data_IF_280733072032
#
_entry.id   IF_280733072032
#
_cell.length_a   1.000
_cell.length_b   1.000
_cell.length_c   1.000
_cell.angle_alpha   90.00
_cell.angle_beta   90.00
_cell.angle_gamma   90.00
#
_symmetry.space_group_name_H-M   'P 1'
#
loop_
_entity.id
_entity.type
_entity.pdbx_description
1 polymer ?
#
# COMPACT_ATOMS: atom_id res chain seq x y z
N UNK A 1 -12.01 -14.26 18.75
CA UNK A 1 -13.05 -13.90 18.78
C UNK A 1 -14.29 -14.33 17.73
N UNK A 2 -15.01 -15.58 17.55
CA UNK A 2 -15.88 -15.71 16.89
C UNK A 2 -16.26 -14.54 16.01
N UNK A 3 -16.17 -13.50 16.25
CA UNK A 3 -17.47 -12.27 15.64
C UNK A 3 -16.46 -11.98 14.42
N UNK A 4 -14.99 -11.91 15.36
CA UNK A 4 -13.98 -11.10 14.47
C UNK A 4 -12.97 -12.09 13.38
N UNK A 5 -13.91 -13.47 13.10
CA UNK A 5 -13.32 -13.93 12.22
C UNK A 5 -11.73 -14.89 13.00
N UNK A 6 -11.83 -14.91 14.45
CA UNK A 6 -10.91 -15.60 15.25
C UNK A 6 -9.41 -14.96 15.38
N UNK A 7 -9.79 -13.55 14.54
CA UNK A 7 -8.49 -12.74 14.46
C UNK A 7 -8.25 -12.33 16.19
N UNK A 8 -6.57 -11.61 16.45
CA UNK A 8 -6.50 -11.19 17.43
C UNK A 8 -5.06 -10.48 17.30
N UNK A 9 -5.29 -8.86 17.81
CA UNK A 9 -4.43 -8.08 17.41
C UNK A 9 -4.10 -7.74 19.08
N UNK A 10 -2.20 -7.43 19.16
CA UNK A 10 -1.68 -7.59 20.27
C UNK A 10 -0.92 -6.15 19.77
N UNK A 11 -0.76 -5.42 20.66
CA UNK A 11 0.09 -4.15 21.40
C UNK A 11 1.07 -4.32 21.95
N UNK A 12 2.33 -4.46 21.34
CA UNK A 12 3.63 -4.49 22.00
C UNK A 12 4.18 -3.09 22.57
N UNK A 13 4.53 -3.07 23.58
CA UNK A 13 5.14 -1.35 24.18
C UNK A 13 6.42 -1.87 24.46
N UNK A 14 7.31 -0.84 25.19
CA UNK A 14 8.29 -0.56 25.34
C UNK A 14 9.74 -1.56 24.57
N UNK A 15 9.23 -1.95 23.29
CA UNK A 15 10.29 -2.00 22.35
C UNK A 15 11.72 -1.24 22.61
N UNK A 16 12.85 -1.75 21.81
CA UNK A 16 14.26 -0.25 21.55
C UNK A 16 13.93 -0.42 19.93
N UNK A 17 13.99 1.03 19.94
CA UNK A 17 14.35 1.37 18.44
C UNK A 17 15.77 0.49 17.76
N UNK A 18 15.42 0.17 16.16
CA UNK A 18 16.60 -0.38 15.22
C UNK A 18 16.93 -1.49 15.47
N UNK A 19 15.87 -2.40 16.35
CA UNK A 19 15.73 -4.14 17.17
C UNK A 19 15.15 -5.17 16.58
N UNK A 20 15.44 -6.24 15.93
CA UNK A 20 15.51 -7.27 15.64
C UNK A 20 14.63 -8.32 16.83
N UNK A 21 13.53 -8.54 16.65
CA UNK A 21 12.60 -8.95 17.82
C UNK A 21 12.01 -10.54 17.23
N UNK A 22 12.00 -11.48 17.98
CA UNK A 22 11.61 -12.74 17.84
C UNK A 22 10.27 -13.11 18.11
N UNK A 23 9.50 -13.42 17.73
CA UNK A 23 8.17 -13.54 18.20
C UNK A 23 7.73 -15.17 17.98
N UNK A 24 6.70 -15.36 18.59
CA UNK A 24 6.00 -16.71 18.78
C UNK A 24 4.95 -16.40 19.43
N UNK A 25 4.05 -17.20 18.27
CA UNK A 25 2.34 -17.05 18.11
C UNK A 25 1.83 -18.20 18.99
N UNK A 26 1.39 -18.77 20.39
CA UNK A 26 0.74 -19.82 20.74
C UNK A 26 -1.07 -20.03 20.31
N UNK A 27 -1.57 -20.51 19.53
CA UNK A 27 -2.92 -20.77 18.84
C UNK A 27 -3.46 -21.89 19.31
N UNK A 28 -4.63 -22.03 19.55
CA UNK A 28 -5.10 -23.85 19.63
C UNK A 28 -6.45 -23.49 20.28
N UNK A 29 -7.14 -24.21 20.78
CA UNK A 29 -8.13 -24.67 21.23
C UNK A 29 -8.02 -24.74 22.65
N UNK A 30 -6.70 -25.04 23.80
CA UNK A 30 -6.33 -25.23 24.59
C UNK A 30 -5.04 -25.45 24.53
N UNK A 31 -4.08 -24.75 25.85
CA UNK A 31 -2.59 -25.64 26.00
C UNK A 31 -2.34 -27.30 26.13
N UNK A 32 -3.43 -27.93 25.85
CA UNK A 32 -3.59 -29.28 26.15
C UNK A 32 -4.17 -30.10 24.94
N UNK A 33 -4.65 -29.32 24.02
CA UNK A 33 -5.47 -29.73 22.77
C UNK A 33 -5.01 -28.69 21.45
N UNK A 34 -4.59 -29.45 20.64
CA UNK A 34 -4.19 -28.90 19.40
C UNK A 34 -3.41 -27.44 19.18
N UNK A 35 -2.88 -27.38 20.15
CA UNK A 35 -1.84 -26.32 20.50
C UNK A 35 -0.76 -26.45 19.59
N UNK A 36 -0.71 -25.06 18.80
CA UNK A 36 0.20 -25.39 17.48
C UNK A 36 0.94 -23.77 18.13
N UNK A 37 2.27 -23.65 17.36
CA UNK A 37 3.14 -22.70 17.72
C UNK A 37 3.53 -22.34 15.93
N UNK A 38 3.60 -20.42 15.98
CA UNK A 38 4.15 -19.83 14.57
C UNK A 38 4.91 -19.12 15.06
N UNK A 39 6.68 -18.90 14.89
CA UNK A 39 7.60 -18.04 15.19
C UNK A 39 8.09 -17.54 13.61
N UNK A 40 8.54 -16.28 14.41
CA UNK A 40 8.64 -14.64 13.68
C UNK A 40 9.70 -14.01 13.75
N UNK A 41 9.83 -13.08 13.31
CA UNK A 41 10.70 -11.95 13.32
C UNK A 41 10.01 -10.45 12.90
N UNK A 42 10.45 -9.61 13.72
CA UNK A 42 10.05 -8.40 12.67
C UNK A 42 11.09 -7.38 13.51
N UNK A 43 11.82 -6.23 12.87
CA UNK A 43 12.36 -4.96 13.13
C UNK A 43 11.76 -4.28 13.49
N UNK A 44 12.14 -3.31 14.49
CA UNK A 44 11.50 -1.74 14.91
C UNK A 44 12.06 -0.95 14.53
N UNK A 45 11.52 0.51 13.90
CA UNK A 45 12.41 1.24 13.27
C UNK A 45 12.99 1.81 13.88
N UNK A 46 14.23 2.40 13.09
CA UNK A 46 15.58 2.86 13.97
C UNK A 46 14.85 4.49 14.55
N UNK A 47 15.83 5.09 15.53
CA UNK A 47 15.52 6.19 16.22
C UNK A 47 15.49 7.27 15.19
N UNK A 48 14.69 8.51 15.22
CA UNK A 48 14.64 9.60 14.54
C UNK A 48 16.14 10.45 14.15
N UNK A 49 16.94 9.88 15.41
CA UNK A 49 18.06 10.89 14.68
C UNK A 49 19.45 9.42 13.99
N UNK A 50 18.65 8.08 14.19
CA UNK A 50 19.81 7.45 13.64
C UNK A 50 19.61 7.31 11.81
N UNK A 51 20.71 7.28 11.10
CA UNK A 51 20.99 7.61 9.86
C UNK A 51 21.23 6.27 9.20
N UNK A 52 20.89 5.15 10.08
CA UNK A 52 20.72 3.66 9.16
C UNK A 52 20.40 3.31 7.53
N UNK A 53 20.71 2.88 6.53
CA UNK A 53 20.10 2.66 5.90
C UNK A 53 18.57 1.80 5.75
N UNK A 54 17.54 2.39 5.23
CA UNK A 54 16.12 1.42 5.70
C UNK A 54 15.84 1.34 4.15
N UNK A 55 15.34 -0.18 3.77
CA UNK A 55 14.76 -1.02 2.82
C UNK A 55 13.34 -1.17 3.05
N UNK A 56 12.36 -0.76 1.45
CA UNK A 56 11.34 -1.30 2.02
C UNK A 56 10.64 -2.07 0.82
N UNK A 57 9.28 -2.72 0.57
CA UNK A 57 9.00 -3.42 -0.48
C UNK A 57 7.48 -2.79 -0.59
N UNK A 58 7.11 -2.45 -1.98
CA UNK A 58 5.47 -1.92 -1.76
C UNK A 58 4.86 -3.43 -2.88
N UNK A 59 3.60 -3.64 -2.87
CA UNK A 59 2.76 -4.32 -4.15
C UNK A 59 1.44 -3.76 -4.27
N UNK A 60 0.61 -3.64 -4.95
CA UNK A 60 -0.82 -3.69 -5.00
C UNK A 60 -1.07 -5.22 -6.26
N UNK A 61 -2.78 -4.89 -6.10
CA UNK A 61 -3.28 -5.97 -7.14
C UNK A 61 -2.73 -7.43 -6.88
N UNK A 62 -3.25 -7.69 -5.65
CA UNK A 62 -3.06 -9.11 -5.41
C UNK A 62 -4.49 -10.44 -5.34
N UNK A 63 -4.77 -10.79 -6.68
CA UNK A 63 -6.06 -11.54 -7.12
C UNK A 63 -5.73 -13.01 -6.81
N UNK A 64 -5.99 -13.83 -5.65
CA UNK A 64 -5.95 -15.30 -5.51
C UNK A 64 -5.85 -16.13 -6.84
N UNK A 65 -6.55 -15.69 -7.65
CA UNK A 65 -6.83 -17.00 -8.79
C UNK A 65 -5.42 -16.44 -9.89
N UNK A 66 -5.08 -15.63 -9.97
CA UNK A 66 -3.60 -15.08 -10.62
C UNK A 66 -2.69 -15.33 -10.05
N UNK A 67 -2.44 -16.20 -8.70
CA UNK A 67 -1.31 -16.88 -7.91
C UNK A 67 -0.20 -17.28 -8.60
N UNK A 68 0.95 -17.26 -8.82
CA UNK A 68 1.83 -17.73 -9.74
C UNK A 68 2.04 -19.54 -9.73
N UNK A 69 1.52 -20.11 -8.36
CA UNK A 69 1.64 -21.46 -8.00
C UNK A 69 0.53 -21.80 -6.90
N UNK A 70 1.03 -22.47 -6.54
CA UNK A 70 -0.39 -23.23 -5.55
C UNK A 70 0.33 -23.19 -3.85
N UNK A 71 1.41 -22.50 -3.94
CA UNK A 71 2.40 -21.81 -3.00
C UNK A 71 1.79 -20.95 -2.78
N UNK A 72 1.67 -19.73 -3.68
CA UNK A 72 1.30 -18.41 -3.85
C UNK A 72 1.67 -17.79 -4.52
N UNK A 73 2.32 -16.45 -4.72
CA UNK A 73 3.00 -15.45 -5.07
C UNK A 73 4.34 -15.37 -5.32
N UNK A 74 4.71 -15.05 -6.15
CA UNK A 74 6.66 -15.33 -5.93
C UNK A 74 7.41 -13.86 -5.85
N UNK A 75 6.36 -13.08 -5.89
CA UNK A 75 7.31 -11.92 -5.37
C UNK A 75 7.59 -11.90 -3.85
N UNK A 76 6.89 -12.09 -3.55
CA UNK A 76 6.81 -12.94 -1.97
C UNK A 76 8.74 -13.60 -1.22
N UNK A 77 8.51 -14.16 -2.07
CA UNK A 77 10.08 -14.69 -2.21
C UNK A 77 11.20 -14.27 -2.39
N UNK A 78 10.91 -13.21 -3.69
CA UNK A 78 11.73 -12.58 -4.28
C UNK A 78 11.89 -11.55 -3.00
N UNK A 79 11.14 -10.48 -2.17
CA UNK A 79 10.80 -9.66 -1.68
C UNK A 79 12.04 -10.14 0.11
N UNK A 80 11.59 -10.87 0.54
CA UNK A 80 12.59 -11.75 1.54
C UNK A 80 13.34 -11.33 1.09
N UNK A 81 14.07 -11.82 -0.34
CA UNK A 81 15.90 -12.40 -0.38
C UNK A 81 16.09 -10.93 -0.12
N UNK A 82 15.41 -9.86 0.04
CA UNK A 82 16.16 -8.38 -0.15
C UNK A 82 16.20 -7.71 1.39
N UNK A 83 16.01 -8.89 2.30
CA UNK A 83 15.92 -8.74 3.31
C UNK A 83 15.18 -7.18 4.29
N UNK A 84 14.12 -6.97 3.48
CA UNK A 84 13.21 -5.35 4.13
C UNK A 84 12.80 -5.07 5.12
N UNK A 85 13.39 -3.22 5.82
CA UNK A 85 12.87 -3.16 7.03
C UNK A 85 11.10 -3.43 7.46
N UNK A 86 10.78 -3.09 6.16
CA UNK A 86 9.03 -3.02 6.14
C UNK A 86 8.61 -3.67 4.63
N UNK A 87 7.17 -3.96 4.59
CA UNK A 87 6.50 -3.74 3.20
C UNK A 87 5.27 -2.98 3.70
N UNK A 88 4.57 -2.81 2.33
CA UNK A 88 3.33 -2.23 1.94
C UNK A 88 3.02 -2.57 1.57
N UNK A 89 1.58 -3.15 1.64
CA UNK A 89 0.30 -3.22 0.63
C UNK A 89 -0.87 -2.65 0.39
N UNK A 90 -0.51 -1.63 -1.01
CA UNK A 90 -1.25 -0.46 -1.22
C UNK A 90 -2.49 -0.80 -1.61
N UNK A 91 -3.59 -1.57 -1.13
CA UNK A 91 -4.89 -1.81 -1.47
C UNK A 91 -4.74 -3.55 -2.60
N UNK A 92 -5.97 -3.39 -3.27
CA UNK A 92 -5.96 -4.28 -4.18
C UNK A 92 -5.82 -5.59 -3.30
N UNK A 93 -6.19 -5.88 -2.32
CA UNK A 93 -5.27 -6.85 -1.52
C UNK A 93 -6.23 -8.44 -1.76
N UNK A 94 -7.31 -8.01 -1.50
CA UNK A 94 -8.31 -8.73 -2.09
C UNK A 94 -9.66 -8.79 -3.13
N UNK A 95 -10.25 -9.62 -3.61
CA UNK A 95 -11.53 -9.12 -4.61
C UNK A 95 -12.54 -9.82 -4.35
N UNK A 96 -13.63 -9.23 -3.67
CA UNK A 96 -15.09 -9.35 -3.14
C UNK A 96 -15.76 -9.46 -4.05
N UNK A 97 -15.83 -8.16 -4.46
CA UNK A 97 -16.65 -8.28 -5.82
C UNK A 97 -16.68 -9.72 -6.59
N UNK A 98 -15.62 -10.86 -6.52
CA UNK A 98 -16.07 -11.67 -7.49
C UNK A 98 -16.34 -13.04 -6.90
N UNK A 99 -16.18 -13.01 -5.04
CA UNK A 99 -17.09 -13.91 -4.82
C UNK A 99 -17.26 -13.61 -3.23
N UNK A 100 -17.07 -12.65 -2.61
CA UNK A 100 -16.81 -12.30 -0.98
C UNK A 100 -17.97 -11.85 -1.25
N UNK A 101 -19.08 -12.20 -1.44
CA UNK A 101 -20.75 -11.51 -1.55
C UNK A 101 -21.57 -11.41 -0.07
N UNK A 102 -20.54 -11.95 0.89
CA UNK A 102 -21.34 -12.41 1.98
C UNK A 102 -20.05 -11.68 3.22
N UNK A 103 -20.43 -11.13 4.58
CA UNK A 103 -18.91 -11.17 5.08
C UNK A 103 -18.60 -12.41 5.69
N UNK A 104 -19.35 -13.47 5.51
CA UNK A 104 -18.57 -14.89 5.69
C UNK A 104 -17.62 -15.16 4.53
N UNK A 105 -18.41 -14.78 3.27
CA UNK A 105 -17.16 -15.51 2.41
C UNK A 105 -16.18 -14.17 1.85
N UNK A 106 -15.85 -12.86 2.58
CA UNK A 106 -15.03 -11.79 2.56
C UNK A 106 -13.82 -12.61 3.35
N UNK A 107 -14.13 -12.92 4.93
CA UNK A 107 -13.80 -13.64 5.72
C UNK A 107 -12.84 -14.97 5.03
N UNK A 108 -13.61 -15.82 4.53
CA UNK A 108 -13.11 -16.70 3.76
C UNK A 108 -11.81 -16.43 2.89
N UNK A 109 -12.01 -15.32 1.83
CA UNK A 109 -10.92 -14.76 1.15
C UNK A 109 -10.09 -14.41 1.87
N UNK A 110 -10.04 -13.68 3.10
CA UNK A 110 -8.65 -13.59 3.96
C UNK A 110 -8.02 -14.35 4.06
N UNK A 111 -8.65 -15.50 4.85
CA UNK A 111 -7.81 -16.85 5.51
C UNK A 111 -7.55 -17.88 4.55
N UNK A 112 -7.99 -18.12 3.01
CA UNK A 112 -7.33 -18.82 1.97
C UNK A 112 -6.54 -17.75 1.35
N UNK A 113 -6.30 -17.15 1.25
CA UNK A 113 -4.62 -15.96 0.80
C UNK A 113 -3.78 -15.43 1.75
N UNK A 114 -4.13 -15.52 2.81
CA UNK A 114 -3.01 -15.64 3.97
C UNK A 114 -2.57 -16.78 4.67
N UNK A 115 -3.31 -17.70 4.21
CA UNK A 115 -3.04 -19.35 4.04
C UNK A 115 -1.74 -19.81 3.37
N UNK A 116 -1.43 -19.34 2.09
CA UNK A 116 -0.51 -19.12 0.96
C UNK A 116 0.69 -19.32 2.19
N UNK A 117 1.65 -20.54 1.55
CA UNK A 117 3.02 -20.62 1.95
C UNK A 117 4.06 -19.06 1.75
N UNK A 118 3.75 -18.87 0.97
CA UNK A 118 4.33 -17.81 0.89
C UNK A 118 4.54 -16.43 1.45
N UNK A 119 3.21 -16.39 1.11
CA UNK A 119 2.60 -15.08 2.19
C UNK A 119 2.96 -15.35 3.95
N UNK A 120 2.43 -16.33 4.33
CA UNK A 120 2.92 -16.91 5.80
C UNK A 120 4.62 -17.03 6.02
N UNK A 121 5.28 -17.21 5.15
CA UNK A 121 6.68 -17.20 5.34
C UNK A 121 7.01 -15.53 5.25
N UNK A 122 6.38 -14.72 4.01
CA UNK A 122 6.89 -13.67 4.32
C UNK A 122 6.24 -12.33 5.08
N UNK A 123 5.01 -12.57 5.64
CA UNK A 123 4.76 -12.00 6.84
C UNK A 123 5.27 -12.18 7.88
N UNK A 124 5.17 -13.75 8.03
CA UNK A 124 5.97 -14.13 9.88
C UNK A 124 7.04 -13.22 9.94
N UNK A 125 7.86 -12.77 8.69
CA UNK A 125 9.16 -12.08 9.25
C UNK A 125 9.31 -10.93 8.69
N UNK A 126 8.50 -10.32 8.02
CA UNK A 126 8.80 -8.82 7.76
C UNK A 126 7.62 -7.98 8.51
N UNK A 127 8.07 -7.22 9.35
CA UNK A 127 6.79 -6.12 9.51
C UNK A 127 6.01 -5.10 7.95
N UNK A 128 4.48 -5.31 8.38
CA UNK A 128 3.96 -5.36 7.00
C UNK A 128 2.72 -4.27 7.29
N UNK A 129 2.56 -3.16 6.75
CA UNK A 129 1.73 -2.05 6.09
C UNK A 129 0.60 -2.52 5.40
N UNK A 130 -0.31 -2.68 5.94
CA UNK A 130 -1.58 -2.43 5.07
C UNK A 130 -2.65 -1.51 4.82
N UNK A 131 -2.48 -0.93 3.42
CA UNK A 131 -3.83 -0.19 3.09
C UNK A 131 -4.71 -0.85 2.52
N UNK A 132 -5.96 -0.05 2.16
CA UNK A 132 -7.24 -1.08 1.62
C UNK A 132 -7.55 0.03 0.39
N UNK A 133 -7.87 -0.53 -0.35
CA UNK A 133 -8.87 0.11 -1.44
C UNK A 133 -10.21 -0.61 -2.14
N UNK A 134 -10.41 -0.42 -2.90
CA UNK A 134 -12.05 -0.59 -3.34
C UNK A 134 -12.57 -1.99 -3.13
N UNK A 135 -11.72 -2.94 -3.84
CA UNK A 135 -11.77 -4.58 -3.60
C UNK A 135 -11.81 -5.24 -2.40
N UNK A 136 -11.28 -5.19 -1.73
CA UNK A 136 -11.58 -5.63 -0.07
C UNK A 136 -12.20 -4.42 0.81
N UNK A 137 -12.59 -3.56 -0.14
CA UNK A 137 -13.70 -2.82 0.80
C UNK A 137 -15.12 -2.92 0.12
N UNK A 138 -15.45 -2.80 -0.67
CA UNK A 138 -16.87 -3.63 -1.68
C UNK A 138 -16.51 -3.87 -3.05
N UNK A 139 -16.55 -3.12 -3.97
CA UNK A 139 -16.42 -3.63 -5.15
C UNK A 139 -15.02 -2.36 -5.91
N UNK A 140 -14.96 -2.74 -7.22
CA UNK A 140 -14.50 -1.79 -8.06
C UNK A 140 -14.93 -0.60 -7.73
N UNK A 141 -14.00 0.60 -8.17
CA UNK A 141 -14.75 2.12 -7.32
C UNK A 141 -15.19 2.70 -6.79
N UNK A 142 -15.37 1.77 -5.40
CA UNK A 142 -16.55 2.02 -4.37
C UNK A 142 -16.19 3.12 -3.55
N UNK A 143 -17.06 3.76 -2.79
CA UNK A 143 -17.70 4.71 -1.90
C UNK A 143 -18.39 4.70 -1.20
N UNK A 144 -18.43 5.34 0.33
CA UNK A 144 -19.05 4.87 1.43
C UNK A 144 -20.47 4.74 1.50
N UNK A 145 -21.19 5.88 0.51
CA UNK A 145 -22.53 5.77 0.12
C UNK A 145 -23.22 5.06 -1.03
N UNK A 146 -22.23 4.12 -1.82
CA UNK A 146 -22.65 3.22 -3.08
C UNK A 146 -23.52 2.26 -2.49
N UNK A 147 -24.69 1.91 -3.16
CA UNK A 147 -25.89 0.99 -3.18
C UNK A 147 -25.12 0.38 -4.33
N UNK A 148 -25.20 -1.34 -3.66
CA UNK A 148 -25.35 -1.93 -5.31
C UNK A 148 -25.52 -3.67 -4.96
N UNK A 149 -27.06 -3.76 -5.85
CA UNK A 149 -27.51 -5.28 -5.62
C UNK A 149 -26.20 -6.34 -5.89
N UNK A 150 -25.26 -5.88 -7.14
CA UNK A 150 -24.34 -6.76 -7.43
C UNK A 150 -23.71 -7.43 -5.84
N UNK A 151 -23.10 -6.66 -4.72
CA UNK A 151 -22.70 -7.67 -3.62
C UNK A 151 -23.77 -8.00 -3.02
N UNK A 152 -24.47 -8.07 -3.01
CA UNK A 152 -25.70 -8.94 -2.19
C UNK A 152 -25.82 -8.35 -1.07
N UNK A 153 -25.35 -9.54 0.13
CA UNK A 153 -25.44 -9.06 1.50
C UNK A 153 -24.04 -7.92 2.09
N UNK A 154 -23.28 -7.84 0.82
CA UNK A 154 -22.03 -7.24 1.59
C UNK A 154 -22.08 -6.06 1.82
N UNK A 155 -21.80 -5.21 2.44
CA UNK A 155 -21.73 -3.81 2.23
C UNK A 155 -20.32 -2.70 2.57
N UNK A 156 -20.54 -1.89 2.43
CA UNK A 156 -19.12 -0.74 2.61
C UNK A 156 -19.12 -0.82 4.15
N UNK A 157 -19.49 -0.67 5.45
CA UNK A 157 -19.20 -1.12 6.14
C UNK A 157 -18.86 -2.69 7.08
N UNK A 158 -19.48 -3.49 6.51
CA UNK A 158 -18.78 -4.64 6.46
C UNK A 158 -17.85 -4.95 6.16
N UNK A 159 -17.03 -4.58 4.89
CA UNK A 159 -15.89 -4.20 4.15
C UNK A 159 -14.76 -3.59 5.22
N UNK A 160 -15.16 -2.97 5.94
CA UNK A 160 -14.35 -1.40 6.88
C UNK A 160 -14.17 -2.20 7.56
N UNK A 161 -15.34 -3.08 8.45
CA UNK A 161 -14.95 -3.85 9.79
C UNK A 161 -14.20 -5.48 9.85
N UNK A 162 -14.27 -5.64 8.41
CA UNK A 162 -13.91 -6.76 8.31
C UNK A 162 -12.07 -6.66 7.93
N UNK A 163 -11.89 -5.91 7.35
CA UNK A 163 -10.12 -5.12 6.94
C UNK A 163 -9.76 -4.63 8.22
N UNK A 164 -10.38 -4.22 9.15
CA UNK A 164 -10.24 -3.79 11.05
C UNK A 164 -10.09 -4.58 11.53
N UNK A 165 -10.66 -5.84 11.51
CA UNK A 165 -10.65 -6.96 12.04
C UNK A 165 -9.41 -7.91 11.59
N UNK A 166 -9.27 -7.46 10.39
CA UNK A 166 -7.80 -8.72 9.70
C UNK A 166 -6.21 -7.91 9.81
N UNK A 167 -6.05 -6.56 9.94
CA UNK A 167 -5.31 -5.72 9.87
C UNK A 167 -5.51 -4.55 10.95
N UNK A 168 -4.28 -4.87 11.97
CA UNK A 168 -4.02 -3.73 13.29
C UNK A 168 -3.53 -2.17 13.07
N UNK A 169 -5.23 -1.40 12.47
CA UNK A 169 -4.48 -0.08 12.06
C UNK A 169 -4.88 0.53 13.41
N UNK A 170 -5.16 0.05 14.48
CA UNK A 170 -5.80 1.28 15.05
C UNK A 170 -6.99 2.52 15.26
N UNK A 171 -7.00 3.26 15.74
CA UNK A 171 -8.32 3.75 15.81
C UNK A 171 -8.72 4.99 14.27
N UNK A 172 -7.77 4.89 13.29
CA UNK A 172 -7.16 5.53 12.04
C UNK A 172 -7.38 4.19 11.16
N UNK A 173 -7.31 4.65 9.52
CA UNK A 173 -7.14 3.97 8.49
C UNK A 173 -5.75 4.44 7.89
N UNK A 174 -5.79 5.31 8.24
CA UNK A 174 -4.12 6.28 8.02
C UNK A 174 -3.26 6.59 8.81
N UNK A 175 -2.44 6.76 8.87
CA UNK A 175 -1.16 6.53 9.89
C UNK A 175 0.03 7.75 8.96
N UNK A 176 0.96 7.93 9.92
CA UNK A 176 2.35 8.33 9.32
C UNK A 176 3.30 7.15 10.35
N UNK A 177 4.73 6.66 9.72
CA UNK A 177 5.61 6.34 10.50
C UNK A 177 7.16 6.86 10.17
N UNK A 178 8.02 7.00 10.84
CA UNK A 178 9.28 7.55 11.11
C UNK A 178 9.93 6.11 10.94
N UNK A 179 11.33 5.90 10.01
CA UNK A 179 12.03 5.25 9.74
C UNK A 179 13.25 5.74 9.92
N UNK A 180 13.95 5.86 11.34
CA UNK A 180 15.52 6.50 11.76
C UNK A 180 15.46 8.03 10.81
N UNK A 181 16.61 8.60 10.50
CA UNK A 181 17.01 9.97 10.20
C UNK A 181 16.00 10.45 8.89
N UNK A 182 16.57 9.46 8.16
CA UNK A 182 16.27 9.96 6.82
C UNK A 182 14.76 9.77 5.68
N UNK A 183 14.14 8.48 6.35
CA UNK A 183 12.74 8.30 5.83
C UNK A 183 11.64 8.73 6.98
N UNK A 184 10.56 9.67 6.52
CA UNK A 184 9.03 8.70 7.13
C UNK A 184 8.38 8.99 6.23
N UNK A 185 7.16 7.70 6.00
CA UNK A 185 6.37 7.66 5.54
C UNK A 185 4.59 7.52 5.73
N UNK A 186 4.24 8.19 4.84
CA UNK A 186 2.37 8.71 5.19
C UNK A 186 1.76 7.40 4.43
N UNK A 187 0.74 6.84 5.24
CA UNK A 187 -0.08 5.70 4.76
C UNK A 187 -1.01 6.32 4.73
N UNK A 188 -1.97 7.25 3.64
CA UNK A 188 -3.07 7.45 3.58
C UNK A 188 -4.44 6.63 3.14
N UNK A 189 -5.62 6.82 3.48
CA UNK A 189 -6.97 6.37 3.25
C UNK A 189 -7.68 6.90 1.95
N UNK A 190 -8.22 5.90 1.23
CA UNK A 190 -8.62 6.96 -0.17
C UNK A 190 -10.15 6.46 -0.55
N UNK A 191 -11.01 5.20 0.48
CA UNK A 191 -12.16 5.32 0.07
C UNK A 191 -13.31 5.34 1.44
N UNK A 192 -12.69 5.63 2.94
CA UNK A 192 -13.67 5.64 4.04
C UNK A 192 -14.10 6.81 3.98
N UNK A 193 -13.49 8.42 3.72
CA UNK A 193 -13.51 9.66 3.64
C UNK A 193 -14.27 10.52 1.95
N UNK A 194 -14.43 9.55 1.03
CA UNK A 194 -14.18 10.24 -0.49
C UNK A 194 -15.71 10.44 -0.63
N UNK A 195 -15.89 11.47 -1.22
CA UNK A 195 -16.93 11.87 -1.88
C UNK A 195 -17.80 11.02 -2.78
N UNK A 196 -18.55 10.62 -3.37
CA UNK A 196 -19.22 9.79 -4.84
C UNK A 196 -18.38 9.96 -5.70
N UNK A 197 -18.11 9.16 -6.35
CA UNK A 197 -17.30 9.14 -7.98
C UNK A 197 -18.24 10.06 -8.92
N UNK A 198 -19.58 9.88 -8.87
CA UNK A 198 -20.26 10.71 -9.67
C UNK A 198 -20.38 12.25 -9.58
N UNK A 199 -20.04 12.50 -8.22
CA UNK A 199 -20.53 13.93 -7.95
C UNK A 199 -19.90 14.91 -9.10
N UNK A 200 -20.11 15.87 -9.26
CA UNK A 200 -19.22 16.90 -9.71
C UNK A 200 -17.79 17.54 -9.58
N UNK A 201 -16.26 17.62 -10.25
CA UNK A 201 -15.16 18.24 -9.59
C UNK A 201 -15.67 19.49 -9.56
N UNK A 202 -14.79 19.89 -7.93
CA UNK A 202 -14.67 21.27 -7.43
C UNK A 202 -14.56 21.43 -6.19
N UNK A 203 -14.32 22.44 -5.33
CA UNK A 203 -14.34 22.10 -4.05
C UNK A 203 -14.13 21.25 -2.52
N UNK A 204 -15.83 21.09 -3.03
CA UNK A 204 -16.63 20.33 -2.02
C UNK A 204 -16.43 19.18 -2.13
N UNK A 205 -15.71 18.18 -3.61
CA UNK A 205 -15.44 16.80 -3.65
C UNK A 205 -13.93 16.37 -3.27
N UNK A 206 -14.33 15.43 -2.47
CA UNK A 206 -12.64 15.20 -1.90
C UNK A 206 -12.28 13.52 -1.80
N UNK A 207 -11.38 13.03 -2.16
CA UNK A 207 -11.07 11.46 -1.70
C UNK A 207 -10.84 11.16 -0.57
N UNK A 208 -9.60 12.41 0.22
CA UNK A 208 -9.17 12.22 2.17
C UNK A 208 -10.75 12.54 2.71
N UNK A 209 -11.45 13.62 2.31
CA UNK A 209 -12.12 14.64 3.41
C UNK A 209 -11.10 15.14 3.82
N UNK A 210 -11.40 16.29 4.25
CA UNK A 210 -10.89 17.61 5.23
C UNK A 210 -9.81 17.48 6.34
N UNK A 211 -10.09 15.93 7.39
CA UNK A 211 -9.74 15.80 8.35
C UNK A 211 -8.34 15.26 8.20
N UNK A 212 -8.50 14.25 7.06
CA UNK A 212 -7.34 13.69 7.03
C UNK A 212 -6.28 14.70 5.75
N UNK A 213 -6.62 15.50 5.35
CA UNK A 213 -6.23 16.43 4.17
C UNK A 213 -5.32 17.48 5.67
N UNK A 214 -6.06 17.78 6.46
CA UNK A 214 -5.23 18.78 7.27
C UNK A 214 -4.48 17.82 8.11
N UNK A 215 -4.53 16.51 9.05
CA UNK A 215 -3.50 15.77 9.46
C UNK A 215 -2.54 16.05 8.43
N UNK A 216 -2.42 15.18 7.21
CA UNK A 216 -1.22 15.08 6.12
C UNK A 216 -0.54 16.05 6.10
N UNK A 217 -1.31 17.43 5.56
CA UNK A 217 -0.36 18.77 5.38
C UNK A 217 0.18 18.99 6.38
N UNK A 218 0.02 19.34 8.29
CA UNK A 218 0.28 19.68 8.97
C UNK A 218 1.45 18.95 9.27
N UNK A 219 1.04 16.97 9.23
CA UNK A 219 2.15 16.44 9.86
C UNK A 219 3.50 16.32 8.91
N UNK A 220 3.26 16.08 7.69
CA UNK A 220 4.72 16.61 6.32
C UNK A 220 5.30 17.84 6.67
N UNK A 221 5.15 18.92 7.26
CA UNK A 221 5.16 20.07 7.17
C UNK A 221 6.45 20.29 8.99
N UNK A 222 5.83 19.19 10.22
CA UNK A 222 6.41 19.14 10.69
C UNK A 222 7.64 17.62 10.78
N UNK A 223 7.73 17.54 9.77
CA UNK A 223 8.64 16.39 9.36
C UNK A 223 9.92 16.87 9.10
N UNK A 224 11.55 16.81 9.37
CA UNK A 224 12.66 16.99 9.34
C UNK A 224 12.99 15.74 8.69
N UNK A 225 12.20 14.53 8.20
CA UNK A 225 12.72 13.44 7.51
C UNK A 225 13.78 13.76 6.13
N UNK A 226 14.98 13.47 5.75
CA UNK A 226 15.65 14.34 4.61
C UNK A 226 14.32 13.62 3.31
N UNK A 227 14.09 12.55 3.31
CA UNK A 227 12.54 11.98 2.81
C UNK A 227 11.62 12.04 2.69
N UNK A 228 10.80 12.56 1.90
CA UNK A 228 8.99 11.98 2.76
C UNK A 228 8.51 11.21 1.42
N UNK A 229 8.05 10.21 1.92
CA UNK A 229 7.13 9.68 1.21
C UNK A 229 5.89 9.47 1.07
N UNK A 230 4.85 9.93 0.20
CA UNK A 230 3.36 9.49 0.07
C UNK A 230 3.29 8.04 -0.72
N UNK A 231 2.51 7.58 0.40
CA UNK A 231 2.22 6.15 0.24
C UNK A 231 0.59 6.20 0.08
N UNK A 232 0.18 6.06 -1.21
CA UNK A 232 -1.60 6.61 -1.98
C UNK A 232 -2.30 5.14 -2.19
N UNK A 233 -3.28 4.41 -2.04
CA UNK A 233 -4.01 3.23 -2.41
C UNK A 233 -4.27 3.59 -3.93
N UNK A 234 -4.54 4.77 -4.69
CA UNK A 234 -4.30 4.97 -5.77
C UNK A 234 -3.98 6.37 -6.26
N UNK A 235 -3.63 6.37 -7.52
CA UNK A 235 -2.78 7.65 -8.58
C UNK A 235 -2.48 8.69 -7.96
N UNK A 236 -2.29 9.74 -7.61
CA UNK A 236 -1.68 11.08 -7.55
C UNK A 236 -1.23 11.53 -8.74
N UNK A 237 -0.42 11.35 -9.40
CA UNK A 237 -0.30 11.85 -10.53
C UNK A 237 -0.44 11.27 -12.24
N UNK A 238 -0.38 9.66 -12.05
CA UNK A 238 -1.06 9.04 -13.32
C UNK A 238 0.15 9.07 -14.45
N UNK A 239 0.05 9.32 -15.54
CA UNK A 239 -1.76 9.39 -15.97
C UNK A 239 -2.37 7.88 -16.01
N UNK A 240 -3.68 7.98 -15.77
CA UNK A 240 -4.41 6.99 -15.94
C UNK A 240 -5.55 6.94 -17.12
N UNK A 241 -5.96 5.80 -17.05
CA UNK A 241 -7.37 5.60 -18.54
C UNK A 241 -7.99 6.70 -18.16
N UNK A 242 -8.64 7.22 -19.38
CA UNK A 242 -9.41 8.59 -19.26
C UNK A 242 -10.91 7.96 -19.39
N UNK A 243 -11.66 7.08 -19.04
CA UNK A 243 -12.64 6.72 -18.70
C UNK A 243 -12.59 6.33 -16.94
N UNK A 244 -11.72 6.25 -15.97
CA UNK A 244 -11.65 6.41 -14.77
C UNK A 244 -12.20 7.82 -13.73
N UNK A 245 -12.33 7.23 -12.86
CA UNK A 245 -13.11 8.86 -12.16
C UNK A 245 -13.27 8.48 -10.58
N UNK A 246 -11.98 7.88 -10.54
CA UNK A 246 -11.75 7.31 -8.67
C UNK A 246 -10.35 7.55 -8.08
N UNK A 247 -9.61 8.89 -9.33
CA UNK A 247 -8.47 8.98 -8.43
C UNK A 247 -8.16 10.00 -8.58
N UNK A 248 -6.63 11.05 -7.92
CA UNK A 248 -6.25 12.07 -8.25
C UNK A 248 -5.83 12.74 -9.11
N UNK A 249 -5.66 11.48 -10.43
CA UNK A 249 -4.84 11.58 -11.37
C UNK A 249 -5.89 12.38 -12.41
N UNK A 250 -6.99 11.78 -11.99
CA UNK A 250 -8.00 12.36 -13.59
C UNK A 250 -9.18 13.09 -13.30
N UNK A 251 -9.87 13.65 -14.06
CA UNK A 251 -10.62 14.83 -14.06
C UNK A 251 -11.79 15.01 -13.14
N UNK A 252 -12.36 13.61 -12.22
CA UNK A 252 -13.13 13.61 -11.76
C UNK A 252 -12.64 13.72 -10.45
N UNK A 253 -11.50 13.96 -10.05
CA UNK A 253 -11.33 14.47 -8.99
C UNK A 253 -10.08 15.44 -8.97
N UNK A 254 -10.09 16.54 -9.92
CA UNK A 254 -8.91 16.76 -10.42
C UNK A 254 -8.57 18.04 -9.59
N UNK A 255 -9.82 18.92 -8.58
CA UNK A 255 -9.65 19.83 -8.26
C UNK A 255 -8.68 19.64 -6.80
N UNK A 256 -9.11 18.36 -6.41
CA UNK A 256 -8.57 18.27 -4.52
C UNK A 256 -7.05 17.61 -5.20
N UNK A 257 -7.13 16.86 -6.55
CA UNK A 257 -5.43 16.12 -7.29
C UNK A 257 -4.56 17.22 -7.45
N UNK A 258 -4.77 18.80 -7.89
CA UNK A 258 -4.03 20.12 -8.61
C UNK A 258 -3.53 20.29 -6.73
N UNK A 259 -4.47 20.44 -5.73
CA UNK A 259 -4.16 21.08 -4.99
C UNK A 259 -2.62 20.23 -4.11
N UNK A 260 -3.09 18.75 -4.17
CA UNK A 260 -2.31 17.83 -3.48
C UNK A 260 -1.06 18.09 -4.18
N UNK A 261 -0.96 17.96 -5.72
CA UNK A 261 0.42 17.84 -6.11
C UNK A 261 0.68 19.12 -5.87
N UNK A 262 0.08 20.31 -6.02
CA UNK A 262 1.38 21.71 -5.33
C UNK A 262 1.56 21.35 -4.36
N UNK A 263 1.41 21.31 -3.37
CA UNK A 263 1.45 20.70 -1.70
C UNK A 263 2.91 20.29 -1.78
N UNK A 264 2.76 18.78 -2.76
CA UNK A 264 4.07 18.09 -2.63
C UNK A 264 5.13 18.70 -3.12
N UNK A 265 4.87 19.20 -4.34
CA UNK A 265 5.71 19.71 -4.86
C UNK A 265 6.37 21.40 -4.53
N UNK A 266 5.75 21.94 -3.04
CA UNK A 266 5.98 22.25 -2.31
C UNK A 266 7.37 22.39 -1.36
N UNK A 267 7.37 21.11 -1.13
CA UNK A 267 7.95 20.26 -0.14
C UNK A 267 9.03 19.63 -0.70
N UNK A 268 10.22 19.68 -0.23
CA UNK A 268 11.69 19.42 -0.48
C UNK A 268 11.75 17.37 -0.24
N UNK A 269 12.58 16.88 -1.21
CA UNK A 269 12.83 15.65 -1.26
C UNK A 269 11.47 14.64 -1.11
N UNK A 270 10.13 15.23 -1.65
CA UNK A 270 8.81 14.58 -1.71
C UNK A 270 8.72 13.68 -2.80
N UNK A 271 7.92 12.39 -2.82
CA UNK A 271 7.60 11.56 -3.74
C UNK A 271 6.50 10.74 -3.43
N UNK A 272 6.03 10.19 -4.16
CA UNK A 272 4.56 9.62 -4.01
C UNK A 272 5.16 8.14 -4.71
N UNK A 273 4.43 7.19 -3.72
CA UNK A 273 4.07 6.14 -4.24
C UNK A 273 2.99 5.58 -4.38
N UNK A 274 1.98 4.81 -5.18
CA UNK A 274 0.55 4.47 -5.52
C UNK A 274 0.55 2.96 -5.83
N UNK A 275 -0.75 2.33 -5.59
CA UNK A 275 -1.40 1.41 -5.66
C UNK A 275 -2.28 1.43 -7.19
N UNK A 276 -3.50 0.60 -7.06
CA UNK A 276 -4.85 0.49 -7.86
C UNK A 276 -3.99 0.66 -9.38
N UNK A 277 -2.79 0.33 -9.80
CA UNK A 277 -2.28 0.39 -11.12
C UNK A 277 -1.74 -0.74 -11.55
N UNK A 278 -2.35 -1.91 -12.27
CA UNK A 278 -1.88 -2.95 -12.82
C UNK A 278 -0.66 -2.86 -13.58
N UNK A 279 0.39 -1.90 -13.63
CA UNK A 279 1.56 -2.10 -14.12
C UNK A 279 2.19 -0.99 -13.93
N UNK A 280 3.42 -1.30 -14.06
CA UNK A 280 5.00 -0.39 -13.43
C UNK A 280 5.08 0.58 -14.37
N UNK A 281 5.09 1.71 -13.56
CA UNK A 281 6.17 3.15 -13.93
C UNK A 281 6.58 3.91 -13.42
N UNK A 282 7.34 5.06 -13.22
CA UNK A 282 7.89 6.20 -13.02
C UNK A 282 7.13 7.04 -13.48
N UNK A 283 6.44 8.37 -12.85
CA UNK A 283 5.76 9.45 -13.96
C UNK A 283 6.09 10.67 -13.13
N UNK A 284 6.13 11.91 -13.59
CA UNK A 284 6.48 12.58 -13.33
C UNK A 284 5.73 13.96 -13.44
N UNK A 285 4.59 14.48 -12.68
CA UNK A 285 3.53 15.63 -13.25
C UNK A 285 4.48 17.17 -13.85
N UNK A 286 3.56 17.66 -15.27
CA UNK A 286 4.36 18.12 -16.13
C UNK A 286 4.13 19.82 -15.72
N UNK A 287 3.27 19.62 -14.28
CA UNK A 287 3.08 21.03 -14.19
C UNK A 287 3.87 21.20 -12.86
N UNK A 288 3.72 20.35 -11.81
CA UNK A 288 4.45 20.38 -10.53
C UNK A 288 5.98 20.19 -10.58
N UNK A 289 6.36 19.29 -11.30
CA UNK A 289 7.48 18.40 -11.13
C UNK A 289 7.59 16.35 -9.63
N UNK A 290 6.01 17.05 -9.73
CA UNK A 290 6.10 15.30 -8.71
C UNK A 290 6.09 14.10 -8.67
N UNK A 291 6.89 13.15 -8.86
CA UNK A 291 7.20 12.15 -8.87
C UNK A 291 6.37 11.30 -8.38
N UNK A 292 5.96 9.72 -8.73
CA UNK A 292 5.27 9.14 -8.43
C UNK A 292 5.58 7.49 -8.76
N UNK A 293 5.61 6.77 -7.83
CA UNK A 293 5.98 5.39 -8.78
C UNK A 293 4.83 4.17 -8.55
N UNK A 294 4.70 3.75 -9.59
CA UNK A 294 3.78 2.22 -9.43
C UNK A 294 4.15 0.96 -9.29
N UNK A 295 4.10 0.19 -8.48
CA UNK A 295 4.56 -0.80 -8.18
C UNK A 295 4.71 -2.15 -9.53
N UNK A 296 3.29 -1.94 -9.85
CA UNK A 296 2.41 -3.06 -10.44
C UNK A 296 2.10 -3.47 -9.73
N UNK A 297 1.19 -4.99 -10.17
CA UNK A 297 0.35 -5.89 -9.27
C UNK A 297 1.34 -6.92 -9.10
N UNK A 298 0.84 -7.58 -8.21
CA UNK A 298 1.81 -9.33 -7.19
C UNK A 298 2.37 -10.32 -8.93
N UNK A 299 1.54 -10.20 -9.68
CA UNK A 299 1.68 -10.99 -10.20
C UNK A 299 1.21 -10.58 -11.99
N UNK A 300 2.37 -11.02 -13.36
CA UNK A 300 1.83 -10.98 -14.41
C UNK A 300 0.68 -11.29 -15.19
N UNK A 301 -0.28 -12.33 -14.16
CA UNK A 301 -1.14 -12.79 -14.84
C UNK A 301 -2.15 -11.78 -14.50
N UNK A 302 -1.91 -10.65 -13.88
CA UNK A 302 -2.99 -9.46 -13.41
C UNK A 302 -2.71 -7.90 -13.70
N UNK A 303 -1.27 -8.43 -14.70
CA UNK A 303 -1.14 -6.81 -15.36
C UNK A 303 -2.03 -6.51 -16.17
N UNK A 304 -2.47 -5.51 -16.50
CA UNK A 304 -2.89 -4.68 -17.59
C UNK A 304 -3.91 -3.92 -17.59
N UNK A 305 -4.47 -3.26 -18.30
CA UNK A 305 -5.36 -1.94 -18.00
C UNK A 305 -4.92 -0.41 -18.69
N UNK A 306 -3.23 -0.60 -19.30
CA UNK A 306 -2.80 0.22 -19.96
C UNK A 306 -1.74 -0.56 -21.04
N UNK A 307 -0.84 -0.09 -21.93
CA UNK A 307 -0.31 -0.21 -23.42
C UNK A 307 0.88 0.15 -22.99
N UNK A 308 2.41 -0.93 -23.40
CA UNK A 308 3.37 -0.75 -23.47
C UNK A 308 3.75 0.79 -24.33
N UNK A 309 3.28 0.78 -25.22
CA UNK A 309 2.99 1.55 -26.69
C UNK A 309 2.51 2.27 -26.64
N UNK A 310 2.01 3.11 -25.26
CA UNK A 310 0.72 3.92 -24.68
C UNK A 310 1.43 5.10 -23.69
N UNK A 311 2.96 5.16 -24.10
CA UNK A 311 4.15 6.41 -23.65
C UNK A 311 3.29 7.65 -23.34
N UNK A 312 3.12 8.43 -21.99
CA UNK A 312 2.63 9.81 -21.92
C UNK A 312 3.64 10.44 -21.62
N UNK A 313 3.47 11.95 -21.84
CA UNK A 313 4.85 12.31 -21.46
C UNK A 313 5.16 12.96 -19.76
N UNK A 314 4.35 12.28 -19.19
CA UNK A 314 5.02 12.14 -17.88
C UNK A 314 5.49 10.82 -17.76
N UNK A 315 5.18 9.82 -17.77
CA UNK A 315 5.79 8.52 -17.93
C UNK A 315 8.02 8.68 -18.46
N UNK A 316 8.33 8.31 -17.52
CA UNK A 316 9.87 8.34 -17.31
C UNK A 316 10.47 6.63 -17.29
N UNK A 317 9.53 6.32 -16.97
CA UNK A 317 9.89 4.34 -17.24
C UNK A 317 8.19 3.65 -16.82
N UNK A 318 8.05 2.86 -17.98
CA UNK A 318 6.32 2.00 -18.13
C UNK A 318 6.62 0.84 -18.39
N UNK A 319 6.17 0.02 -17.90
CA UNK A 319 6.36 -1.21 -17.77
C UNK A 319 4.74 -2.06 -17.88
N UNK A 320 4.13 -2.83 -18.70
CA UNK A 320 3.00 -3.96 -18.18
C UNK A 320 3.29 -5.40 -17.63
N UNK A 321 3.75 -4.75 -16.61
CA UNK A 321 4.02 -6.12 -16.18
C UNK A 321 3.43 -6.74 -14.25
N UNK A 322 3.56 -7.60 -14.06
CA UNK A 322 3.46 -7.80 -12.61
C UNK A 322 5.05 -7.69 -12.02
N UNK A 323 5.01 -7.35 -10.65
CA UNK A 323 6.47 -7.21 -9.62
C UNK A 323 6.16 -6.49 -8.42
N UNK A 324 6.99 -6.27 -8.31
CA UNK A 324 7.30 -4.95 -7.18
C UNK A 324 7.76 -3.73 -6.87
N UNK A 325 7.99 -2.98 -6.01
CA UNK A 325 8.81 -2.02 -6.02
C UNK A 325 9.50 -1.97 -4.62
N UNK A 326 11.13 -1.87 -4.52
CA UNK A 326 12.02 -1.66 -3.33
C UNK A 326 12.87 -0.28 -3.57
N UNK A 327 12.48 0.51 -2.46
CA UNK A 327 12.89 1.58 -2.40
C UNK A 327 13.72 1.71 -0.91
N UNK A 328 15.15 2.01 -1.04
CA UNK A 328 16.30 2.15 -0.12
C UNK A 328 16.71 3.61 0.10
N UNK A 329 16.56 4.20 1.13
CA UNK A 329 17.16 5.44 1.06
C UNK A 329 18.28 5.24 2.50
N UNK A 330 19.19 5.74 2.15
CA UNK A 330 20.79 5.70 2.01
C UNK A 330 21.42 6.59 2.63
N UNK A 331 23.00 6.93 2.87
CA UNK A 331 23.16 8.11 2.72
C UNK A 331 25.09 7.36 2.22
N UNK A 332 25.27 8.54 0.61
CA UNK A 332 25.80 8.26 -0.25
C UNK A 332 27.23 9.49 0.02
N UNK A 333 28.56 9.47 0.54
CA UNK A 333 28.75 10.13 0.89
C UNK A 333 28.70 11.18 2.17
N UNK A 334 27.97 10.43 2.59
CA UNK A 334 26.86 11.56 3.88
C UNK A 334 25.91 12.68 3.14
N UNK A 335 25.32 12.25 2.31
CA UNK A 335 24.34 12.80 1.45
C UNK A 335 23.17 11.38 1.52
N UNK A 336 22.03 12.23 2.08
CA UNK A 336 20.92 10.95 2.04
C UNK A 336 20.36 10.85 0.32
N UNK A 337 20.28 9.38 -0.02
CA UNK A 337 20.08 9.13 -1.51
C UNK A 337 18.53 8.26 -1.37
N UNK A 338 17.68 8.53 -2.26
CA UNK A 338 16.40 7.20 -2.52
C UNK A 338 16.77 6.51 -3.47
N UNK A 339 16.79 5.45 -3.43
CA UNK A 339 16.90 4.45 -4.67
C UNK A 339 15.74 3.73 -4.71
N UNK A 340 14.79 4.22 -5.91
CA UNK A 340 13.76 3.08 -6.11
C UNK A 340 14.28 2.47 -7.20
N UNK A 341 13.58 0.61 -7.29
CA UNK A 341 14.31 -0.07 -7.89
C UNK A 341 12.63 -0.95 -8.05
N UNK A 342 12.25 -1.13 -9.27
CA UNK A 342 11.44 -2.00 -10.44
C UNK A 342 12.01 -3.44 -10.42
N UNK A 343 10.89 -4.23 -9.55
CA UNK A 343 11.65 -5.99 -9.74
C UNK A 343 10.36 -6.55 -10.85
N UNK A 344 10.94 -7.31 -11.46
CA UNK A 344 9.99 -8.80 -11.97
C UNK A 344 9.22 -9.67 -10.93
N UNK A 345 8.23 -10.34 -11.40
CA UNK A 345 8.06 -11.54 -10.34
C UNK A 345 8.96 -12.75 -10.08
N UNK A 346 9.89 -12.47 -11.08
CA UNK A 346 11.01 -13.55 -10.79
C UNK A 346 12.28 -12.23 -10.18
N UNK A 347 11.96 -11.56 -9.80
CA UNK A 347 13.25 -10.72 -8.90
C UNK A 347 14.08 -10.05 -9.60
N UNK A 348 14.26 -10.14 -11.33
CA UNK A 348 15.20 -9.33 -11.34
C UNK A 348 15.25 -7.44 -11.64
N UNK A 349 15.66 -6.75 -11.73
CA UNK A 349 15.66 -5.63 -11.53
C UNK A 349 15.52 -5.42 -13.05
N UNK A 350 13.86 -4.16 -13.42
CA UNK A 350 13.65 -3.82 -14.47
C UNK A 350 13.70 -2.37 -14.40
N UNK A 351 13.72 -1.60 -13.58
CA UNK A 351 14.39 -0.37 -13.44
C UNK A 351 15.03 0.12 -12.16
N UNK A 352 15.76 1.54 -12.18
CA UNK A 352 16.32 1.81 -11.51
C UNK A 352 16.18 3.22 -11.49
N UNK A 353 15.84 3.83 -10.41
CA UNK A 353 15.83 5.43 -10.47
C UNK A 353 16.33 6.09 -8.83
N UNK A 354 17.16 6.65 -9.49
CA UNK A 354 18.01 7.11 -7.92
C UNK A 354 17.96 8.88 -7.51
N UNK A 355 17.42 9.25 -6.25
CA UNK A 355 17.32 10.95 -6.21
C UNK A 355 18.21 11.24 -4.99
N UNK A 356 19.22 12.51 -5.24
CA UNK A 356 19.94 12.81 -4.11
C UNK A 356 19.05 13.51 -3.47
N UNK A 357 19.07 13.88 -1.96
CA UNK A 357 18.37 14.73 -0.98
C UNK A 357 19.20 16.30 -1.73
N UNK A 358 18.17 17.22 -2.01
CA UNK A 358 18.46 18.61 -2.08
C UNK A 358 19.13 19.14 -0.64
#
# INVERSE_FOLDING_TARGET
DPNADFTAQFRLTGLLPGTQYDVRVEYGASRKRGHKTLDGTFRTAPAADDAKPVTFTVTTGQRYPNRDSDRGFLIYVQMLKLDPDFFVHTGDILYYDQLGKTPALANWHWQRTYSLETLVEFHRNVASYFMKDDHETLQDDAWPTMETEFMGDMTFADGLRIFLDQVPMGDKTYRTVRWGKDLQVWLVEGRDYRSANTMEDGPDKTIWGAEQMAWFKRTVQESDASFRILISPTPVVGPDRVNKRDNHSNAAFAHEGNLLREFIASQDNMVVVCGDRHWQYVSVDQTHGVREYSSGPATDRHAGGWSNDKRMPEHQYLNVIGGFLAVTVERDDGLPVLIARHYGVDGNILNEDRIAAE
#
